data_IF_084677649700
#
_entry.id   IF_084677649700
#
_cell.length_a   1.000
_cell.length_b   1.000
_cell.length_c   1.000
_cell.angle_alpha   90.00
_cell.angle_beta   90.00
_cell.angle_gamma   90.00
#
_symmetry.space_group_name_H-M   'P 1'
#
loop_
_entity.id
_entity.type
_entity.pdbx_description
1 polymer ?
#
# COMPACT_ATOMS: atom_id res chain seq x y z
N UNK A 1 18.31 11.04 0.54
CA UNK A 1 17.73 11.73 -0.44
C UNK A 1 17.34 12.67 0.58
N UNK A 2 17.71 14.14 0.50
CA UNK A 2 16.98 15.55 1.02
C UNK A 2 15.94 15.71 -0.44
N UNK A 3 15.00 16.28 0.17
CA UNK A 3 13.92 16.68 -1.27
C UNK A 3 13.24 17.97 -0.54
N UNK A 4 12.73 18.69 -1.29
CA UNK A 4 11.96 19.85 -0.92
C UNK A 4 10.99 19.88 -1.97
N UNK A 5 9.70 19.81 -1.39
CA UNK A 5 8.31 19.72 -2.04
C UNK A 5 7.45 20.73 -1.37
N UNK A 6 6.64 21.86 -2.59
CA UNK A 6 5.48 22.04 -2.09
C UNK A 6 4.21 21.73 -1.67
N UNK A 7 3.84 21.82 -0.67
CA UNK A 7 2.30 21.49 -0.01
C UNK A 7 1.33 22.66 0.12
N UNK A 8 0.23 21.83 0.19
CA UNK A 8 -0.99 23.20 0.40
C UNK A 8 -1.29 22.87 2.04
N UNK A 9 -1.10 24.42 2.34
CA UNK A 9 -0.83 24.69 3.99
C UNK A 9 -2.22 23.88 4.37
N UNK A 10 -3.66 24.14 4.21
CA UNK A 10 -4.45 23.53 4.69
C UNK A 10 -4.88 22.06 4.56
N UNK A 11 -3.75 21.41 3.26
CA UNK A 11 -3.78 20.14 3.45
C UNK A 11 -2.85 19.51 4.74
N UNK A 12 -1.85 20.10 4.54
CA UNK A 12 -0.94 19.75 5.50
C UNK A 12 -1.45 19.71 7.48
N UNK A 13 -1.88 21.01 7.95
CA UNK A 13 -2.70 20.83 8.72
C UNK A 13 -3.65 20.39 9.09
N UNK A 14 -4.40 20.15 8.28
CA UNK A 14 -5.49 18.42 8.39
C UNK A 14 -4.70 17.51 8.80
N UNK A 15 -3.64 17.30 8.25
CA UNK A 15 -2.89 16.11 8.28
C UNK A 15 -1.87 16.19 9.87
N UNK A 16 -1.81 17.14 10.28
CA UNK A 16 -1.53 17.56 11.41
C UNK A 16 -2.42 17.32 12.80
N UNK A 17 -3.35 17.41 12.06
CA UNK A 17 -4.55 17.24 13.27
C UNK A 17 -4.65 16.02 13.79
N UNK A 18 -4.47 15.36 12.54
CA UNK A 18 -5.05 14.01 12.94
C UNK A 18 -3.60 12.87 13.05
N UNK A 19 -2.72 13.79 12.62
CA UNK A 19 -1.11 12.65 13.49
C UNK A 19 -0.66 12.78 14.89
N UNK A 20 0.05 11.59 15.68
CA UNK A 20 0.50 11.48 16.23
C UNK A 20 1.35 12.55 16.84
N UNK A 21 1.03 12.82 17.92
CA UNK A 21 1.90 13.97 18.84
C UNK A 21 3.26 13.73 19.00
N UNK A 22 3.87 15.30 17.94
CA UNK A 22 5.52 14.96 17.94
C UNK A 22 5.93 14.42 16.62
N UNK A 23 5.04 14.11 16.02
CA UNK A 23 5.35 13.52 14.75
C UNK A 23 6.34 14.57 14.11
N UNK A 24 7.41 13.84 13.22
CA UNK A 24 8.50 15.24 12.38
C UNK A 24 7.49 15.21 11.12
N UNK A 25 7.44 16.34 10.03
CA UNK A 25 7.19 16.68 9.10
C UNK A 25 7.89 15.74 8.59
N UNK A 26 8.83 15.53 8.34
CA UNK A 26 9.60 14.29 7.59
C UNK A 26 8.55 12.90 7.22
N UNK A 27 8.00 12.49 8.73
CA UNK A 27 8.30 11.10 8.83
C UNK A 27 6.10 11.13 8.27
N UNK A 28 5.77 12.53 8.59
CA UNK A 28 4.40 12.28 7.68
C UNK A 28 4.18 12.41 6.41
N UNK A 29 5.41 12.66 5.53
CA UNK A 29 5.60 12.78 4.17
C UNK A 29 6.06 11.35 3.78
N UNK A 30 6.85 10.45 4.89
CA UNK A 30 7.23 9.35 4.59
C UNK A 30 5.87 8.40 4.64
N UNK A 31 4.79 8.44 5.91
CA UNK A 31 4.03 8.13 5.85
C UNK A 31 2.50 8.16 4.63
N UNK A 32 2.79 9.17 3.99
CA UNK A 32 1.85 9.73 3.19
C UNK A 32 2.65 9.08 1.66
N UNK A 33 3.64 8.92 1.17
CA UNK A 33 4.12 8.47 0.24
C UNK A 33 3.96 6.54 0.64
N UNK A 34 4.50 5.79 1.68
CA UNK A 34 3.90 4.70 1.70
C UNK A 34 2.55 4.49 1.36
N UNK A 35 1.12 5.50 1.95
CA UNK A 35 -0.12 5.27 1.96
C UNK A 35 -0.22 5.06 0.77
N UNK A 36 0.20 5.96 -0.27
CA UNK A 36 -0.07 6.36 -1.66
C UNK A 36 0.26 4.89 -2.42
N UNK A 37 1.46 4.37 -1.99
CA UNK A 37 1.71 3.26 -2.54
C UNK A 37 0.94 1.98 -2.36
N UNK A 38 0.17 1.86 -1.11
CA UNK A 38 -0.77 0.51 -0.94
C UNK A 38 -1.99 1.02 -1.64
N UNK A 39 -2.62 2.01 -1.66
CA UNK A 39 -3.74 2.19 -2.32
C UNK A 39 -3.69 2.08 -3.43
N UNK A 40 -2.51 2.63 -4.41
CA UNK A 40 -2.74 2.60 -5.91
C UNK A 40 -2.42 1.04 -6.26
N UNK A 41 -1.67 0.21 -5.34
CA UNK A 41 -1.41 -1.02 -5.42
C UNK A 41 -2.74 -2.34 -5.01
N UNK A 42 -3.92 -1.32 -4.17
CA UNK A 42 -4.89 -2.31 -4.11
C UNK A 42 -5.71 -1.91 -5.20
N UNK A 43 -5.55 -0.93 -5.92
CA UNK A 43 -6.17 -0.21 -7.02
C UNK A 43 -6.18 -1.16 -8.51
N UNK A 44 -4.57 -1.29 -8.49
CA UNK A 44 -3.93 -2.22 -9.68
C UNK A 44 -4.82 -3.53 -9.65
N UNK A 45 -4.27 -4.36 -8.28
CA UNK A 45 -4.85 -5.48 -8.16
C UNK A 45 -6.22 -5.57 -8.04
N UNK A 46 -7.53 -4.71 -7.66
CA UNK A 46 -8.82 -4.78 -7.93
C UNK A 46 -8.71 -4.63 -9.42
N UNK A 47 -8.62 -4.06 -10.10
CA UNK A 47 -8.59 -3.80 -11.92
C UNK A 47 -7.99 -5.17 -12.00
N UNK A 48 -7.15 -5.89 -11.70
CA UNK A 48 -6.69 -7.33 -12.23
C UNK A 48 -8.11 -8.25 -11.94
N UNK A 49 -8.69 -8.19 -10.68
CA UNK A 49 -9.93 -8.76 -10.60
C UNK A 49 -10.80 -9.38 -12.23
N UNK A 50 -11.13 -10.51 -12.23
CA UNK A 50 -11.75 -10.88 -13.29
C UNK A 50 -11.18 -10.60 -14.83
N UNK A 51 -9.63 -10.05 -14.92
CA UNK A 51 -9.26 -9.97 -15.97
C UNK A 51 -8.60 -11.48 -16.46
N UNK A 52 -8.95 -12.38 -15.82
CA UNK A 52 -8.86 -13.65 -16.36
C UNK A 52 -9.93 -14.65 -15.78
N UNK A 53 -11.01 -14.99 -16.20
CA UNK A 53 -12.21 -15.67 -16.00
C UNK A 53 -12.61 -16.97 -16.50
N UNK A 54 -11.38 -17.07 -17.30
CA UNK A 54 -11.09 -18.81 -17.70
C UNK A 54 -9.55 -18.98 -17.59
N UNK A 55 -9.20 -18.67 -16.83
CA UNK A 55 -7.68 -19.05 -16.38
C UNK A 55 -8.16 -20.66 -15.41
N UNK A 56 -6.84 -21.54 -16.20
CA UNK A 56 -7.36 -23.40 -15.50
C UNK A 56 -7.09 -23.28 -14.66
N UNK A 57 -7.69 -24.61 -13.62
CA UNK A 57 -7.05 -24.69 -12.50
C UNK A 57 -5.63 -25.27 -11.84
N UNK A 58 -5.23 -24.68 -11.46
CA UNK A 58 -3.66 -25.10 -11.04
C UNK A 58 -4.28 -26.07 -9.94
N UNK A 59 -3.50 -27.16 -10.25
CA UNK A 59 -3.09 -28.39 -9.53
C UNK A 59 -2.45 -27.89 -7.99
N UNK A 60 -3.39 -28.51 -6.97
CA UNK A 60 -2.92 -28.46 -5.77
C UNK A 60 -1.67 -29.62 -5.68
N UNK A 61 -0.22 -29.28 -5.58
CA UNK A 61 0.56 -30.29 -4.98
C UNK A 61 -0.08 -30.46 -3.47
N UNK A 62 -0.26 -31.95 -3.29
CA UNK A 62 -0.58 -32.17 -2.17
C UNK A 62 0.87 -32.88 -1.39
N UNK A 63 1.67 -32.26 -0.62
CA UNK A 63 2.99 -33.52 -0.46
C UNK A 63 2.20 -34.67 0.32
N UNK A 64 3.11 -35.97 -0.72
CA UNK A 64 2.49 -37.32 0.03
C UNK A 64 2.84 -37.10 1.43
N UNK A 65 2.44 -37.73 2.40
CA UNK A 65 2.85 -37.93 3.64
C UNK A 65 3.81 -38.98 3.77
N UNK A 66 5.16 -38.10 4.57
CA UNK A 66 5.97 -39.48 4.88
C UNK A 66 5.54 -40.63 5.25
N UNK A 67 5.90 -41.54 4.68
CA UNK A 67 5.74 -42.98 5.46
C UNK A 67 6.50 -43.25 6.75
N UNK A 68 6.04 -43.56 7.99
CA UNK A 68 6.29 -43.65 8.97
C UNK A 68 6.54 -45.37 9.36
#
# INVERSE_FOLDING_TARGET
MRTTVTIDDELFERALQVADPGIEKADLIREAVKTYVRVQSAKRLAALGGSAPHMPDIPRRRIEPAEA
#
